data_IF_031836439829
#
_entry.id   IF_031836439829
#
_cell.length_a   1.000
_cell.length_b   1.000
_cell.length_c   1.000
_cell.angle_alpha   90.00
_cell.angle_beta   90.00
_cell.angle_gamma   90.00
#
_symmetry.space_group_name_H-M   'P 1'
#
loop_
_entity.id
_entity.type
_entity.pdbx_description
1 polymer ?
#
# COMPACT_ATOMS: atom_id res chain seq x y z
N UNK A 1 9.78 -6.06 2.87
CA UNK A 1 8.80 -5.73 3.46
C UNK A 1 7.86 -7.35 3.62
N UNK A 2 7.56 -6.94 4.70
CA UNK A 2 6.97 -8.89 5.00
C UNK A 2 5.08 -8.66 5.34
N UNK A 3 4.27 -9.53 5.66
CA UNK A 3 2.64 -9.13 5.61
C UNK A 3 2.72 -8.85 6.79
N UNK A 4 3.15 -9.34 7.67
CA UNK A 4 2.86 -9.05 9.06
C UNK A 4 2.95 -7.48 9.78
N UNK A 5 4.55 -6.63 9.40
CA UNK A 5 4.67 -4.85 9.23
C UNK A 5 3.34 -4.73 8.58
N UNK A 6 3.25 -4.94 7.21
CA UNK A 6 1.65 -4.54 6.41
C UNK A 6 0.70 -4.66 7.58
N UNK A 7 0.02 -6.10 7.88
CA UNK A 7 -1.01 -5.49 8.80
C UNK A 7 -0.75 -5.27 10.00
N UNK A 8 0.02 -5.48 10.87
CA UNK A 8 0.58 -4.15 11.93
C UNK A 8 -0.12 -2.90 11.80
N UNK A 9 0.46 -2.19 10.72
CA UNK A 9 0.14 -0.98 10.23
C UNK A 9 -1.12 -0.56 9.91
N UNK A 10 -1.77 -1.46 8.96
CA UNK A 10 -2.96 -1.70 8.00
C UNK A 10 -4.28 -0.48 8.70
N UNK A 11 -4.27 -0.21 9.83
CA UNK A 11 -5.45 0.89 10.42
C UNK A 11 -4.76 2.14 9.84
N UNK A 12 -3.33 2.56 10.16
CA UNK A 12 -2.48 3.62 9.30
C UNK A 12 -2.83 3.92 8.07
N UNK A 13 -2.28 3.04 7.64
CA UNK A 13 -2.07 2.60 5.89
C UNK A 13 -3.71 2.93 5.31
N UNK A 14 -4.83 2.56 5.59
CA UNK A 14 -5.30 2.95 5.37
C UNK A 14 -6.35 4.49 5.34
N UNK A 15 -5.92 4.82 6.43
CA UNK A 15 -5.86 6.13 6.89
C UNK A 15 -5.42 7.13 5.90
N UNK A 16 -4.34 6.84 5.26
CA UNK A 16 -3.16 7.50 4.52
C UNK A 16 -2.98 6.83 2.72
N UNK A 17 -3.21 5.89 2.95
CA UNK A 17 -3.85 5.64 1.53
C UNK A 17 -4.19 6.43 0.34
N UNK A 18 -5.26 6.80 0.15
CA UNK A 18 -5.88 7.63 -0.73
C UNK A 18 -5.73 8.56 -0.83
N UNK A 19 -5.01 9.63 0.13
CA UNK A 19 -3.96 10.66 -0.09
C UNK A 19 -2.33 10.36 -1.07
N UNK A 20 -1.82 9.18 -0.38
CA UNK A 20 -0.99 9.17 -1.40
C UNK A 20 -1.23 8.71 -3.03
N UNK A 21 -2.18 7.38 -2.87
CA UNK A 21 -2.45 7.19 -3.89
C UNK A 21 -4.28 7.77 -4.70
N UNK A 22 -4.36 8.81 -4.84
CA UNK A 22 -5.56 9.38 -5.61
C UNK A 22 -5.96 8.56 -6.23
N UNK A 23 -6.04 7.50 -7.35
CA UNK A 23 -7.05 6.82 -8.06
C UNK A 23 -7.37 5.63 -7.76
N UNK A 24 -6.76 5.06 -6.21
CA UNK A 24 -7.30 4.32 -5.79
C UNK A 24 -8.27 4.32 -5.16
N UNK A 25 -9.52 3.77 -4.91
CA UNK A 25 -11.13 3.88 -4.52
C UNK A 25 -11.19 3.68 -3.09
N UNK A 26 -11.99 3.91 -2.51
CA UNK A 26 -12.11 3.41 -0.86
C UNK A 26 -12.78 1.86 -1.20
N UNK A 27 -13.35 1.57 -2.11
CA UNK A 27 -14.15 -0.35 -2.40
C UNK A 27 -12.66 -0.60 -2.37
N UNK A 28 -11.64 -0.45 -3.43
CA UNK A 28 -10.12 -1.13 -3.30
C UNK A 28 -9.62 -1.28 -1.93
N UNK A 29 -9.69 -0.48 -1.22
CA UNK A 29 -8.95 -0.14 -0.07
C UNK A 29 -9.86 -0.98 0.86
N UNK A 30 -10.94 -1.15 1.10
CA UNK A 30 -11.93 -1.86 1.96
C UNK A 30 -11.63 -3.42 1.45
N UNK A 31 -11.38 -3.86 0.37
CA UNK A 31 -11.14 -5.09 -0.03
C UNK A 31 -9.64 -5.43 0.16
N UNK A 32 -8.80 -4.92 0.55
CA UNK A 32 -7.74 -5.19 0.46
C UNK A 32 -7.33 -5.89 2.06
N UNK A 33 -8.20 -5.16 2.67
CA UNK A 33 -7.97 -6.26 4.68
C UNK A 33 -6.45 -6.20 4.65
N UNK A 34 -5.63 -5.21 4.60
CA UNK A 34 -4.29 -5.51 5.05
C UNK A 34 -3.38 -6.27 4.22
N UNK A 35 -3.71 -6.40 2.92
CA UNK A 35 -2.75 -7.26 2.23
C UNK A 35 -1.59 -6.67 1.46
N UNK A 36 -0.92 -6.67 1.75
CA UNK A 36 0.14 -6.15 0.56
C UNK A 36 0.00 -6.61 -0.83
N UNK A 37 -0.39 -8.17 -1.03
CA UNK A 37 -0.69 -7.98 -2.76
C UNK A 37 -1.65 -7.67 -2.94
N UNK A 38 -2.82 -6.97 -2.29
CA UNK A 38 -3.49 -6.44 -2.96
C UNK A 38 -3.59 -4.93 -3.12
N UNK A 39 -3.04 -4.41 -2.18
CA UNK A 39 -2.29 -3.42 -2.82
C UNK A 39 -1.08 -2.85 -3.75
N UNK A 40 -0.30 -3.96 -3.98
CA UNK A 40 0.56 -3.95 -4.80
C UNK A 40 -0.30 -4.13 -6.48
N UNK A 41 -1.21 -5.46 -6.69
CA UNK A 41 -2.09 -5.34 -7.51
C UNK A 41 -3.26 -4.38 -7.73
N UNK A 42 -3.28 -3.12 -6.82
CA UNK A 42 -4.21 -2.36 -7.18
C UNK A 42 -3.30 -1.11 -7.47
N UNK A 43 -1.85 -0.74 -7.48
CA UNK A 43 -0.90 -0.11 -7.77
C UNK A 43 -1.20 -0.33 -9.47
N UNK A 44 -0.32 -1.63 -9.19
CA UNK A 44 -0.04 -2.22 -11.09
C UNK A 44 -1.52 -1.93 -11.92
N UNK A 45 -2.98 -2.34 -11.65
CA UNK A 45 -4.32 -1.97 -12.08
C UNK A 45 -4.73 -0.59 -12.42
N UNK A 46 -4.25 0.61 -11.37
CA UNK A 46 -4.84 2.02 -11.18
C UNK A 46 -3.58 2.64 -12.07
N UNK A 47 -2.03 2.57 -11.90
CA UNK A 47 -1.34 3.30 -12.49
C UNK A 47 -0.32 2.74 -13.56
N UNK A 48 -0.79 1.38 -13.80
CA UNK A 48 -0.21 0.88 -14.68
C UNK A 48 1.66 0.68 -14.63
N UNK A 49 1.86 0.52 -13.31
CA UNK A 49 3.25 0.05 -12.86
C UNK A 49 3.72 -1.47 -13.29
N UNK A 50 4.73 -1.61 -13.26
CA UNK A 50 5.57 -2.73 -13.16
C UNK A 50 5.62 -2.78 -12.10
N UNK A 51 5.93 -4.67 -11.49
CA UNK A 51 6.41 -4.61 -10.08
C UNK A 51 7.28 -4.17 -9.54
N UNK A 52 8.44 -3.81 -10.15
CA UNK A 52 9.30 -3.12 -9.55
C UNK A 52 9.14 -1.70 -9.10
N UNK A 53 8.36 -1.10 -9.89
CA UNK A 53 7.88 0.03 -9.44
C UNK A 53 6.52 0.23 -8.39
N UNK A 54 5.59 -0.32 -8.62
CA UNK A 54 4.71 -0.55 -7.58
C UNK A 54 5.51 -1.15 -6.36
N UNK A 55 6.67 -1.64 -5.95
CA UNK A 55 7.52 -2.34 -4.82
C UNK A 55 8.22 -0.88 -4.48
N UNK A 56 8.70 -0.18 -5.25
CA UNK A 56 9.25 0.99 -5.03
C UNK A 56 8.30 1.71 -4.28
N UNK A 57 7.22 2.11 -4.98
CA UNK A 57 6.30 3.31 -4.23
C UNK A 57 5.28 2.95 -2.71
N UNK A 58 5.71 1.59 -2.70
CA UNK A 58 5.36 0.95 -1.29
C UNK A 58 6.05 0.86 -0.24
N UNK A 59 7.59 1.13 -0.73
CA UNK A 59 8.34 1.29 0.23
C UNK A 59 8.54 2.60 0.66
N UNK A 60 9.15 3.13 -0.55
CA UNK A 60 8.37 5.03 0.10
C UNK A 60 7.82 5.53 0.90
N UNK A 61 6.88 4.97 0.52
CA UNK A 61 5.13 5.37 1.36
C UNK A 61 5.15 4.44 2.78
N UNK A 62 5.90 3.47 2.81
CA UNK A 62 6.50 3.44 4.01
C UNK A 62 7.48 4.25 5.37
N UNK A 63 8.14 4.17 4.21
CA UNK A 63 9.83 5.07 4.63
C UNK A 63 9.06 6.39 5.04
N UNK A 64 8.32 6.78 4.31
CA UNK A 64 7.94 8.44 4.23
C UNK A 64 6.72 8.56 5.88
N UNK A 65 6.49 7.37 6.76
CA UNK A 65 5.60 7.53 7.37
C UNK A 65 6.13 6.86 8.47
N UNK A 66 7.59 6.13 8.67
CA UNK A 66 8.09 5.50 9.52
C UNK A 66 8.07 4.24 9.99
N UNK A 67 6.32 3.59 9.26
CA UNK A 67 6.65 2.38 9.19
C UNK A 67 7.50 1.55 9.13
N UNK A 68 8.76 1.39 10.05
CA UNK A 68 9.51 0.49 10.09
C UNK A 68 9.53 -1.33 10.54
N UNK A 69 10.66 -1.78 10.07
CA UNK A 69 10.25 -3.65 10.83
C UNK A 69 11.24 -3.26 12.16
N UNK A 70 11.17 -3.58 13.22
CA UNK A 70 11.75 -3.17 14.54
C UNK A 70 12.35 -4.25 14.45
#
# INVERSE_FOLDING_TARGET
MNEDIFKGYWHEIKGKLRNQWGKITDDEVAQMKGSYEELHGSLQKNYGYQKEQAEKEIKDFFDKNNWKNK
#
